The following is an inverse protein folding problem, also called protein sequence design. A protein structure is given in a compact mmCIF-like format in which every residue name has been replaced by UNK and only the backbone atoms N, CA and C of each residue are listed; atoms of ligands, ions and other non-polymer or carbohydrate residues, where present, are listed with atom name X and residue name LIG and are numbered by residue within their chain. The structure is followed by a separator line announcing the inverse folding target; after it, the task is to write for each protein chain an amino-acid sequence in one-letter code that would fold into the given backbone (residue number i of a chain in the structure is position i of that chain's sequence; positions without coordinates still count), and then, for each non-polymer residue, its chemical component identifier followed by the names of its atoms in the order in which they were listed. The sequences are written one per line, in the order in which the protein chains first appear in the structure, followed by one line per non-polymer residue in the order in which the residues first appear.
data_IF_542264155373
#
_entry.id   IF_542264155373
#
_cell.length_a   1.000
_cell.length_b   1.000
_cell.length_c   1.000
_cell.angle_alpha   90.00
_cell.angle_beta   90.00
_cell.angle_gamma   90.00
#
_symmetry.space_group_name_H-M   'P 1'
#
loop_
_entity.id
_entity.type
_entity.pdbx_description
1 polymer ?
#
# COMPACT_ATOMS: atom_id res chain seq x y z
N UNK A 1 -40.89 -59.08 -29.01
CA UNK A 1 -39.81 -58.95 -28.59
C UNK A 1 -39.39 -56.91 -28.39
N UNK A 2 -39.62 -56.78 -27.64
CA UNK A 2 -39.51 -55.20 -27.12
C UNK A 2 -38.88 -54.89 -26.10
N UNK A 3 -37.39 -54.58 -26.69
CA UNK A 3 -35.94 -54.24 -26.30
C UNK A 3 -35.96 -52.43 -25.29
N UNK A 4 -36.06 -52.63 -23.75
CA UNK A 4 -36.47 -51.57 -23.60
C UNK A 4 -34.95 -50.61 -23.42
N UNK A 5 -34.47 -49.81 -24.00
CA UNK A 5 -33.08 -48.82 -23.49
C UNK A 5 -33.34 -48.01 -22.54
N UNK A 6 -32.93 -48.54 -21.04
CA UNK A 6 -33.01 -47.95 -20.26
C UNK A 6 -31.76 -46.47 -20.48
N UNK A 7 -32.01 -45.19 -21.11
CA UNK A 7 -31.10 -43.94 -20.98
C UNK A 7 -31.18 -43.94 -19.50
N UNK A 8 -30.05 -44.21 -18.93
CA UNK A 8 -29.11 -43.24 -17.52
C UNK A 8 -28.96 -42.26 -17.51
N UNK A 9 -29.43 -41.05 -17.78
CA UNK A 9 -28.89 -39.91 -17.20
C UNK A 9 -28.32 -39.48 -15.89
N UNK A 10 -27.33 -39.17 -16.64
CA UNK A 10 -26.04 -38.69 -15.60
C UNK A 10 -26.24 -37.34 -15.58
N UNK A 11 -26.82 -36.85 -13.96
CA UNK A 11 -26.68 -35.66 -13.64
C UNK A 11 -25.42 -35.15 -12.71
N UNK A 12 -24.63 -34.84 -13.97
CA UNK A 12 -23.18 -34.82 -13.31
C UNK A 12 -23.57 -33.09 -12.14
N UNK A 13 -23.55 -32.87 -11.11
CA UNK A 13 -23.65 -31.94 -10.23
C UNK A 13 -22.13 -31.22 -9.83
N UNK A 14 -21.88 -30.36 -10.53
CA UNK A 14 -20.96 -29.20 -10.29
C UNK A 14 -21.01 -28.80 -9.35
N UNK A 15 -20.51 -29.06 -8.37
CA UNK A 15 -20.02 -28.56 -6.98
C UNK A 15 -18.94 -27.40 -7.16
N UNK A 16 -19.52 -26.14 -7.45
CA UNK A 16 -19.08 -25.17 -7.16
C UNK A 16 -17.79 -25.36 -5.44
N UNK A 17 -17.10 -25.30 -5.66
CA UNK A 17 -16.31 -24.98 -4.32
C UNK A 17 -16.34 -23.33 -4.45
N UNK A 18 -16.69 -22.95 -3.73
CA UNK A 18 -16.85 -21.35 -3.21
C UNK A 18 -15.37 -21.43 -1.59
N UNK A 19 -14.45 -20.64 -2.76
CA UNK A 19 -13.08 -20.80 -2.08
C UNK A 19 -13.45 -19.78 -0.96
N UNK A 20 -13.26 -20.00 0.19
CA UNK A 20 -13.49 -19.17 1.56
C UNK A 20 -12.73 -18.05 0.78
N UNK A 21 -13.32 -16.57 0.92
CA UNK A 21 -13.42 -15.39 0.94
C UNK A 21 -12.30 -15.00 2.40
N UNK A 22 -11.13 -14.84 2.18
CA UNK A 22 -10.14 -14.57 3.28
C UNK A 22 -10.56 -13.38 4.12
N UNK A 23 -10.84 -13.55 5.46
CA UNK A 23 -11.39 -12.76 5.81
C UNK A 23 -10.46 -11.42 6.49
N UNK A 24 -10.89 -10.17 6.32
CA UNK A 24 -10.24 -8.76 6.22
C UNK A 24 -9.97 -8.78 7.55
N UNK A 25 -8.42 -8.88 7.87
CA UNK A 25 -7.89 -8.54 9.18
C UNK A 25 -8.52 -6.77 9.86
N UNK A 26 -8.79 -7.01 10.93
CA UNK A 26 -9.62 -5.86 11.94
C UNK A 26 -8.42 -5.93 13.01
N UNK A 27 -7.47 -4.17 12.52
CA UNK A 27 -6.29 -4.37 13.21
C UNK A 27 -7.31 -3.08 14.60
N UNK A 28 -7.37 -3.71 15.87
CA UNK A 28 -8.17 -2.30 16.80
C UNK A 28 -7.20 -2.01 17.67
N UNK A 29 -5.49 -2.47 17.55
CA UNK A 29 -4.65 -1.97 18.73
C UNK A 29 -4.04 -0.68 17.65
N UNK A 30 -3.93 0.75 18.16
CA UNK A 30 -3.56 1.64 17.39
C UNK A 30 -1.72 1.52 17.23
N UNK A 31 -1.31 1.92 16.44
CA UNK A 31 0.36 1.65 15.96
C UNK A 31 1.08 2.30 16.77
N UNK A 32 2.25 2.31 17.46
CA UNK A 32 3.10 2.40 18.61
C UNK A 32 3.84 4.00 17.70
N UNK A 33 4.26 4.88 18.13
CA UNK A 33 4.62 6.38 17.76
C UNK A 33 6.25 5.82 16.79
N UNK A 34 5.95 6.59 15.87
CA UNK A 34 7.15 6.19 14.80
C UNK A 34 8.28 6.15 15.80
N UNK A 35 9.42 5.03 15.41
CA UNK A 35 10.85 5.57 16.12
C UNK A 35 11.58 6.53 15.28
N UNK A 36 12.62 7.04 16.27
CA UNK A 36 13.33 8.19 16.09
C UNK A 36 14.36 7.47 15.08
N UNK A 37 14.62 7.89 13.71
CA UNK A 37 15.86 7.49 12.88
C UNK A 37 16.34 8.76 12.45
N UNK A 38 17.93 8.55 12.24
CA UNK A 38 18.49 9.72 11.96
C UNK A 38 18.30 9.97 10.32
N UNK A 39 17.81 10.73 9.86
CA UNK A 39 17.78 10.80 8.43
C UNK A 39 18.89 11.21 7.96
N UNK A 40 19.50 10.36 7.18
CA UNK A 40 20.91 10.20 6.04
C UNK A 40 20.63 11.82 5.69
N UNK A 41 22.19 12.19 5.19
CA UNK A 41 22.50 13.71 4.61
C UNK A 41 21.78 13.41 3.04
N UNK A 42 21.03 14.44 2.20
CA UNK A 42 20.53 14.06 0.98
C UNK A 42 21.40 13.22 0.15
N UNK A 43 21.18 12.36 -0.30
CA UNK A 43 21.71 11.51 -1.65
C UNK A 43 21.16 11.63 -3.20
N UNK A 44 21.94 12.39 -4.09
CA UNK A 44 21.54 13.12 -5.44
C UNK A 44 20.85 11.43 -6.38
N UNK A 45 19.87 12.19 -6.92
CA UNK A 45 19.24 10.75 -7.71
C UNK A 45 18.55 9.86 -7.24
N UNK A 46 18.34 10.52 -5.01
CA UNK A 46 17.44 9.45 -4.50
C UNK A 46 16.74 10.24 -3.48
N UNK A 47 15.59 9.33 -3.12
CA UNK A 47 14.66 9.88 -1.91
C UNK A 47 14.78 9.36 -0.84
N UNK A 48 14.95 9.47 0.61
CA UNK A 48 14.74 9.08 1.50
C UNK A 48 13.44 8.71 2.12
N UNK A 49 12.90 6.92 1.81
CA UNK A 49 11.60 6.66 2.38
C UNK A 49 12.14 6.40 3.77
N UNK A 50 11.35 7.53 4.56
CA UNK A 50 11.44 7.37 6.34
C UNK A 50 10.69 5.83 6.69
N UNK A 51 10.84 5.32 7.87
CA UNK A 51 10.96 3.75 8.00
C UNK A 51 9.39 4.32 8.66
N UNK A 52 8.87 2.94 8.95
CA UNK A 52 7.02 2.49 9.17
C UNK A 52 6.92 1.61 10.05
N UNK A 53 5.60 1.93 10.50
CA UNK A 53 4.81 0.35 11.17
C UNK A 53 4.64 -0.52 9.80
N UNK A 54 4.82 -1.75 9.87
CA UNK A 54 3.78 -2.50 9.17
C UNK A 54 2.87 -3.89 10.24
N UNK A 55 2.27 -3.94 9.78
CA UNK A 55 0.71 -5.16 10.81
C UNK A 55 1.64 -6.79 9.54
N UNK A 56 2.19 -7.13 10.48
CA UNK A 56 2.33 -8.89 9.95
C UNK A 56 2.37 -9.98 11.20
N UNK A 57 1.58 -10.90 10.85
CA UNK A 57 1.36 -11.76 11.83
C UNK A 57 0.72 -11.42 13.24
N UNK A 58 -0.28 -10.54 13.35
CA UNK A 58 -0.83 -9.88 14.49
C UNK A 58 0.17 -9.11 15.03
N UNK A 59 0.83 -8.35 14.89
CA UNK A 59 1.76 -7.48 15.88
C UNK A 59 2.36 -6.54 14.34
N UNK A 60 2.34 -5.24 15.20
CA UNK A 60 3.41 -4.14 14.30
C UNK A 60 4.72 -4.28 14.49
N UNK A 61 5.58 -4.16 13.18
CA UNK A 61 7.07 -4.67 13.03
C UNK A 61 7.37 -3.25 12.23
N UNK A 62 8.44 -2.84 13.01
CA UNK A 62 9.44 -1.82 12.15
C UNK A 62 9.91 -1.91 11.18
N UNK A 63 9.42 -1.20 9.84
CA UNK A 63 10.49 -1.49 8.71
C UNK A 63 11.17 -0.03 8.41
N UNK A 64 12.95 -0.27 8.94
CA UNK A 64 13.75 0.76 8.62
C UNK A 64 13.68 1.71 7.29
N UNK A 65 13.49 3.25 7.47
CA UNK A 65 13.90 3.48 6.67
C UNK A 65 14.84 3.26 5.26
N UNK A 66 14.34 3.86 3.66
CA UNK A 66 15.30 3.18 3.16
C UNK A 66 15.85 4.10 1.71
N UNK A 67 16.76 4.09 1.12
CA UNK A 67 16.45 5.27 -0.03
C UNK A 67 16.28 4.18 -1.21
N UNK A 68 15.04 5.44 -2.21
CA UNK A 68 14.60 4.96 -3.02
C UNK A 68 15.44 5.67 -4.30
N UNK A 69 15.17 5.03 -5.54
CA UNK A 69 15.81 6.11 -6.90
C UNK A 69 14.81 6.89 -7.07
N UNK A 70 14.96 8.24 -7.20
CA UNK A 70 14.31 9.18 -7.53
C UNK A 70 13.69 8.80 -9.19
N UNK A 71 12.18 9.12 -9.20
CA UNK A 71 11.01 9.50 -10.51
C UNK A 71 10.72 10.52 -10.56
N UNK A 72 11.58 10.53 -12.09
CA UNK A 72 10.75 12.16 -12.32
C UNK A 72 9.78 12.66 -12.68
N UNK A 73 9.19 13.59 -11.97
CA UNK A 73 7.73 14.04 -11.85
C UNK A 73 6.72 13.04 -10.91
N UNK A 74 7.82 12.56 -10.36
CA UNK A 74 6.46 11.78 -8.83
C UNK A 74 7.54 12.70 -7.81
N UNK A 75 6.47 12.41 -6.65
CA UNK A 75 6.46 12.62 -5.54
C UNK A 75 6.84 11.33 -4.52
N UNK A 76 7.38 10.90 -3.51
CA UNK A 76 7.59 9.40 -2.64
C UNK A 76 6.25 10.27 -1.65
N UNK A 77 5.35 9.13 -0.96
CA UNK A 77 4.69 9.46 0.00
C UNK A 77 5.05 8.71 0.71
N UNK A 78 5.13 8.46 2.17
CA UNK A 78 5.18 7.36 3.24
C UNK A 78 3.83 7.09 3.40
N UNK A 79 3.39 5.34 4.09
CA UNK A 79 2.53 4.71 4.16
C UNK A 79 1.91 5.63 5.59
N UNK A 80 0.84 5.32 5.68
CA UNK A 80 0.38 6.43 7.09
C UNK A 80 -0.83 6.04 7.65
N UNK A 81 -0.72 5.69 8.96
CA UNK A 81 -1.86 4.76 9.92
C UNK A 81 -2.84 5.82 9.84
N UNK A 82 -4.33 5.72 9.75
CA UNK A 82 -5.38 6.23 10.10
C UNK A 82 -6.21 5.40 10.88
N UNK A 83 -6.96 5.45 11.89
CA UNK A 83 -8.44 5.35 12.66
C UNK A 83 -9.49 5.57 12.30
N UNK A 84 -10.20 4.58 11.18
CA UNK A 84 -11.61 4.55 10.56
C UNK A 84 -12.24 3.64 11.66
N UNK A 85 -13.87 4.31 12.50
CA UNK A 85 -14.54 3.47 12.94
C UNK A 85 -14.06 2.73 13.85
N UNK A 86 -12.97 3.14 14.48
CA UNK A 86 -12.13 2.25 16.00
C UNK A 86 -11.73 1.07 14.94
N UNK A 87 -11.13 1.24 13.75
CA UNK A 87 -10.05 0.40 12.90
C UNK A 87 -8.76 0.89 12.60
N UNK A 88 -7.46 0.48 12.87
CA UNK A 88 -6.81 1.24 11.86
C UNK A 88 -6.27 0.76 10.96
N UNK A 89 -6.42 1.38 9.59
CA UNK A 89 -5.83 0.78 8.32
C UNK A 89 -4.80 1.73 7.96
N UNK A 90 -3.69 0.93 7.24
CA UNK A 90 -2.54 1.69 6.41
C UNK A 90 -3.06 2.08 5.43
N UNK A 91 -2.51 3.20 5.03
CA UNK A 91 -2.87 3.84 3.70
C UNK A 91 -1.36 4.01 3.19
N UNK A 92 -1.04 2.79 2.25
CA UNK A 92 -0.18 2.41 1.33
C UNK A 92 0.53 4.09 0.65
N UNK A 93 1.73 3.72 1.28
CA UNK A 93 2.93 4.59 0.70
C UNK A 93 2.98 4.63 -0.55
N UNK A 94 3.68 5.26 -1.56
CA UNK A 94 3.90 5.06 -2.87
C UNK A 94 4.04 6.54 -4.13
N UNK A 95 4.45 6.35 -4.82
CA UNK A 95 5.00 7.27 -5.79
C UNK A 95 3.36 7.79 -6.16
N UNK A 96 3.79 9.54 -6.11
CA UNK A 96 2.22 10.54 -7.08
C UNK A 96 2.90 11.10 -7.87
N UNK A 97 2.30 11.72 -8.95
CA UNK A 97 2.65 12.32 -10.11
C UNK A 97 2.12 13.48 -9.65
N UNK A 98 3.01 15.01 -9.76
CA UNK A 98 2.12 16.34 -9.63
C UNK A 98 3.26 16.96 -8.69
N UNK A 99 3.83 16.47 -7.99
CA UNK A 99 5.24 17.26 -7.02
C UNK A 99 6.62 16.75 -7.66
N UNK A 100 7.10 17.64 -8.80
CA UNK A 100 8.48 17.15 -9.24
C UNK A 100 9.25 17.14 -8.37
N UNK A 101 9.71 18.17 -7.41
CA UNK A 101 10.59 18.60 -6.78
C UNK A 101 10.63 18.00 -5.25
N UNK A 102 9.42 17.71 -4.98
CA UNK A 102 8.92 17.15 -3.21
C UNK A 102 9.02 18.11 -2.33
N UNK A 103 8.57 19.69 -2.90
CA UNK A 103 8.52 20.68 -2.24
C UNK A 103 7.34 20.62 -1.08
N UNK A 104 6.27 20.21 -1.53
CA UNK A 104 4.68 19.81 -1.09
C UNK A 104 3.90 20.77 -2.20
N UNK A 105 4.69 21.34 -3.02
CA UNK A 105 4.01 22.02 -3.67
C UNK A 105 3.51 21.67 -5.09
N UNK A 106 1.94 21.10 -5.35
CA UNK A 106 2.28 20.67 -6.56
C UNK A 106 1.98 21.68 -8.36
N UNK A 107 3.42 20.89 -8.54
CA UNK A 107 3.43 21.69 -10.11
C UNK A 107 2.79 22.39 -10.78
N UNK A 108 1.35 22.45 -11.08
CA UNK A 108 0.46 23.17 -11.42
C UNK A 108 0.20 24.23 -10.92
N UNK A 109 0.47 24.73 -9.35
CA UNK A 109 1.10 26.04 -8.43
C UNK A 109 2.11 26.01 -8.40
N UNK A 110 3.20 25.47 -8.70
CA UNK A 110 4.52 25.93 -8.31
C UNK A 110 5.26 26.44 -9.66
N UNK A 111 5.93 27.86 -9.08
CA UNK A 111 6.50 28.62 -10.10
C UNK A 111 7.72 27.85 -10.47
N UNK A 112 8.45 27.41 -9.89
CA UNK A 112 9.82 26.49 -9.76
C UNK A 112 9.74 25.16 -9.17
N UNK A 113 8.71 24.15 -10.77
CA UNK A 113 8.31 23.24 -10.10
C UNK A 113 9.92 21.88 -10.08
N UNK A 114 11.48 22.30 -10.69
CA UNK A 114 12.26 21.89 -10.42
C UNK A 114 13.14 22.71 -8.94
N UNK A 115 12.81 23.09 -8.34
CA UNK A 115 13.44 23.78 -7.69
C UNK A 115 12.99 23.52 -6.04
N UNK A 116 13.11 22.79 -5.21
CA UNK A 116 12.48 22.66 -3.92
C UNK A 116 12.69 23.66 -2.54
N UNK A 117 13.83 24.26 -3.10
CA UNK A 117 13.76 25.55 -2.53
C UNK A 117 13.11 26.85 -2.70
N UNK A 118 12.55 26.74 -3.61
CA UNK A 118 11.69 28.20 -4.16
C UNK A 118 9.77 27.36 -4.73
N UNK A 119 9.37 28.57 -4.44
CA UNK A 119 8.02 27.76 -4.23
C UNK A 119 7.10 29.18 -4.80
#
# INVERSE_FOLDING_TARGET
MKKLLLATLFAGTFGSAALPAAADVVIRTAPPPPRDEVVPAARHGYVWAPGHWEWRHGRYVWVKGTWLRERRGYAYHAPTWVERDGRWVMERGGWRRGDRDGDGVPNRLDEHPNNPNRN
#
